data_IF_890102414426
#
_entry.id   IF_890102414426
#
_cell.length_a   1.000
_cell.length_b   1.000
_cell.length_c   1.000
_cell.angle_alpha   90.00
_cell.angle_beta   90.00
_cell.angle_gamma   90.00
#
_symmetry.space_group_name_H-M   'P 1'
#
loop_
_entity.id
_entity.type
_entity.pdbx_description
1 polymer ?
#
# COMPACT_ATOMS: atom_id res chain seq x y z
N UNK A 1 -9.27 20.44 5.17
CA UNK A 1 -9.56 21.89 3.98
C UNK A 1 -10.63 21.57 3.39
N UNK A 2 -11.53 22.34 2.45
CA UNK A 2 -12.87 22.02 1.56
C UNK A 2 -12.21 21.29 0.65
N UNK A 3 -12.76 20.28 0.20
CA UNK A 3 -12.91 19.83 -1.36
C UNK A 3 -12.81 20.74 -2.76
N UNK A 4 -13.15 21.27 -2.87
CA UNK A 4 -12.82 22.42 -3.54
C UNK A 4 -11.37 22.83 -3.74
N UNK A 5 -10.83 23.02 -2.22
CA UNK A 5 -9.15 23.57 -2.06
C UNK A 5 -8.45 22.66 -2.72
N UNK A 6 -8.84 20.81 -2.54
CA UNK A 6 -8.04 20.00 -2.92
C UNK A 6 -7.94 19.85 -4.27
N UNK A 7 -9.22 20.08 -5.09
CA UNK A 7 -9.33 20.04 -6.43
C UNK A 7 -8.65 20.90 -6.97
N UNK A 8 -8.39 22.00 -6.50
CA UNK A 8 -8.14 23.75 -6.75
C UNK A 8 -6.16 22.73 -7.07
N UNK A 9 -5.57 22.14 -5.92
CA UNK A 9 -4.53 22.08 -5.60
C UNK A 9 -4.06 21.20 -6.63
N UNK A 10 -4.93 19.69 -6.66
CA UNK A 10 -4.63 18.61 -7.77
C UNK A 10 -4.64 19.41 -9.40
N UNK A 11 -5.42 20.37 -9.51
CA UNK A 11 -5.41 21.13 -10.68
C UNK A 11 -4.44 21.53 -11.04
N UNK A 12 -3.44 22.86 -10.37
CA UNK A 12 -2.72 23.14 -10.22
C UNK A 12 -1.16 22.04 -10.17
N UNK A 13 -1.03 21.23 -9.68
CA UNK A 13 0.27 20.20 -9.56
C UNK A 13 -0.09 19.36 -10.80
N UNK A 14 -1.19 19.15 -11.51
CA UNK A 14 -1.56 18.51 -12.80
C UNK A 14 -0.91 19.54 -14.33
N UNK A 15 -1.48 20.74 -13.70
CA UNK A 15 -0.77 21.82 -14.66
C UNK A 15 0.35 22.22 -15.05
N UNK A 16 1.04 21.73 -13.76
CA UNK A 16 2.90 22.09 -13.52
C UNK A 16 3.73 20.53 -14.00
N UNK A 17 2.62 19.77 -14.20
CA UNK A 17 3.78 18.18 -14.42
C UNK A 17 2.22 17.78 -15.50
N UNK A 18 2.06 18.06 -16.43
CA UNK A 18 1.37 17.39 -17.21
C UNK A 18 1.45 15.88 -18.09
N UNK A 19 2.94 15.74 -18.16
CA UNK A 19 3.49 14.63 -18.88
C UNK A 19 3.68 13.82 -17.45
N UNK A 20 3.93 14.12 -16.17
CA UNK A 20 3.99 13.11 -14.96
C UNK A 20 3.22 12.50 -14.22
N UNK A 21 2.01 12.55 -14.14
CA UNK A 21 0.82 12.56 -13.43
C UNK A 21 -0.19 11.84 -14.47
N UNK A 22 -0.57 10.89 -14.22
CA UNK A 22 -1.88 10.20 -14.83
C UNK A 22 -3.19 10.25 -14.64
N UNK A 23 -3.23 10.36 -13.38
CA UNK A 23 -4.74 10.77 -12.98
C UNK A 23 -4.41 11.89 -11.33
N UNK A 24 -5.69 12.54 -11.31
CA UNK A 24 -6.10 13.19 -10.30
C UNK A 24 -6.97 12.66 -9.71
N UNK A 25 -7.37 12.39 -8.11
CA UNK A 25 -8.49 12.20 -7.51
C UNK A 25 -8.93 13.05 -6.01
N UNK A 26 -9.58 13.06 -5.88
CA UNK A 26 -10.44 13.41 -4.25
C UNK A 26 -11.21 12.86 -3.68
N UNK A 27 -10.80 11.87 -2.94
CA UNK A 27 -12.16 10.86 -2.34
C UNK A 27 -11.30 11.03 -0.32
N UNK A 28 -12.48 10.80 -0.13
CA UNK A 28 -12.64 10.86 1.50
C UNK A 28 -11.98 12.06 2.03
N UNK A 29 -11.87 13.38 1.59
CA UNK A 29 -11.14 14.53 1.85
C UNK A 29 -9.49 14.75 1.73
N UNK A 30 -9.42 13.52 1.19
CA UNK A 30 -7.78 13.62 0.62
C UNK A 30 -7.55 13.83 -0.72
N UNK A 31 -6.26 14.05 -1.13
CA UNK A 31 -5.59 14.38 -2.51
C UNK A 31 -4.97 13.30 -2.92
N UNK A 32 -5.33 11.94 -3.86
CA UNK A 32 -4.15 11.34 -4.65
C UNK A 32 -4.24 12.10 -5.99
N UNK A 33 -2.14 11.62 -6.27
CA UNK A 33 -1.99 12.13 -7.69
C UNK A 33 -1.80 10.41 -8.18
N UNK A 34 -1.76 10.05 -8.86
CA UNK A 34 -0.54 8.67 -9.59
C UNK A 34 -0.12 9.44 -10.75
N UNK A 35 0.80 9.00 -10.55
CA UNK A 35 2.32 9.64 -11.28
C UNK A 35 2.79 8.25 -12.19
N UNK A 36 3.87 8.72 -13.03
CA UNK A 36 4.92 7.68 -13.84
C UNK A 36 6.26 7.35 -13.17
N UNK A 37 6.09 5.71 -12.57
CA UNK A 37 7.39 5.10 -11.85
C UNK A 37 8.61 5.96 -12.32
N UNK A 38 8.53 6.33 -13.46
CA UNK A 38 10.36 7.18 -13.69
C UNK A 38 10.58 7.97 -13.85
N UNK A 39 9.43 8.79 -13.30
CA UNK A 39 9.27 10.61 -13.01
C UNK A 39 9.22 10.66 -11.97
N UNK A 40 9.34 9.83 -10.65
CA UNK A 40 8.77 10.26 -8.91
C UNK A 40 9.82 10.90 -8.79
N UNK A 41 10.59 10.54 -9.03
CA UNK A 41 12.19 12.22 -8.43
C UNK A 41 11.93 13.11 -8.67
N UNK A 42 11.22 13.58 -9.66
CA UNK A 42 11.11 14.92 -10.46
C UNK A 42 9.56 15.39 -9.66
N UNK A 43 8.81 14.85 -9.89
CA UNK A 43 7.21 14.59 -8.72
C UNK A 43 7.74 15.00 -7.54
N UNK A 44 8.53 14.70 -6.56
CA UNK A 44 8.32 14.49 -5.30
C UNK A 44 9.28 15.68 -5.20
N UNK A 45 10.49 16.14 -5.83
CA UNK A 45 10.80 17.27 -5.83
C UNK A 45 10.48 18.61 -6.21
N UNK A 46 9.42 18.85 -6.92
CA UNK A 46 8.56 19.52 -7.50
C UNK A 46 7.62 19.65 -5.98
N UNK A 47 7.10 18.57 -5.73
CA UNK A 47 5.61 18.78 -4.44
C UNK A 47 6.56 19.37 -3.40
N UNK A 48 8.02 18.89 -3.40
CA UNK A 48 8.67 19.74 -1.86
C UNK A 48 9.06 21.27 -2.14
N UNK A 49 9.63 21.21 -3.21
CA UNK A 49 10.75 22.40 -3.26
C UNK A 49 9.49 23.77 -3.96
N UNK A 50 8.32 23.15 -4.62
CA UNK A 50 7.42 24.57 -4.80
C UNK A 50 6.28 25.03 -3.69
N UNK A 51 6.54 26.42 -4.04
CA UNK A 51 5.77 27.23 -2.63
C UNK A 51 4.47 27.25 -2.28
N UNK A 52 3.50 26.79 -3.62
CA UNK A 52 2.33 26.62 -3.45
C UNK A 52 1.70 25.03 -2.56
N UNK A 53 2.65 23.75 -2.92
CA UNK A 53 2.58 22.77 -2.58
C UNK A 53 3.35 22.60 -1.24
N UNK A 54 4.55 23.42 -1.06
CA UNK A 54 5.52 22.95 0.00
C UNK A 54 5.39 21.94 0.73
N UNK A 55 5.47 20.39 0.52
CA UNK A 55 5.71 19.32 0.82
C UNK A 55 6.64 18.90 1.57
N UNK A 56 7.15 19.21 2.41
CA UNK A 56 8.90 19.19 2.79
C UNK A 56 9.15 17.60 3.75
N UNK A 57 7.99 17.06 4.22
CA UNK A 57 8.11 15.71 4.91
C UNK A 57 7.42 14.76 4.30
N UNK A 58 7.99 13.58 4.03
CA UNK A 58 7.71 12.06 3.51
C UNK A 58 7.10 11.43 5.19
N UNK A 59 5.76 11.43 5.00
CA UNK A 59 5.57 10.62 6.38
C UNK A 59 5.70 9.30 6.63
N UNK A 60 5.16 8.58 5.31
CA UNK A 60 4.84 7.46 4.65
C UNK A 60 5.41 6.94 3.75
N UNK A 61 5.70 5.51 3.04
CA UNK A 61 6.09 5.11 1.73
C UNK A 61 5.85 3.69 2.40
N UNK A 62 4.83 3.15 1.16
CA UNK A 62 4.48 1.92 1.56
C UNK A 62 4.58 0.98 0.57
N UNK A 63 3.91 -0.52 0.37
CA UNK A 63 3.98 -0.93 -0.56
C UNK A 63 2.43 -1.52 -0.72
N UNK A 64 1.63 -1.50 -1.47
CA UNK A 64 0.32 -2.34 -1.54
C UNK A 64 0.19 -3.78 -2.81
N UNK A 65 -0.36 -4.40 -2.63
CA UNK A 65 -0.18 -6.14 -3.60
C UNK A 65 -1.64 -5.98 -4.14
N UNK A 66 -1.80 -6.13 -5.64
CA UNK A 66 -3.07 -6.07 -6.25
C UNK A 66 -3.04 -7.61 -7.25
N UNK A 67 -2.96 -8.38 -6.83
CA UNK A 67 -2.53 -9.59 -8.12
C UNK A 67 -3.10 -9.59 -9.44
N UNK A 68 -4.21 -9.05 -8.96
CA UNK A 68 -5.16 -9.51 -10.52
C UNK A 68 -5.03 -8.29 -11.64
N UNK A 69 -3.95 -7.47 -11.10
CA UNK A 69 -3.34 -6.05 -12.01
C UNK A 69 -2.42 -6.40 -12.69
N UNK A 70 -2.21 -5.77 -14.03
CA UNK A 70 -1.14 -6.54 -14.44
C UNK A 70 0.37 -5.41 -13.81
N UNK A 71 0.06 -4.07 -13.63
CA UNK A 71 0.76 -3.64 -12.96
C UNK A 71 0.20 -4.07 -10.87
N UNK A 72 1.17 -4.93 -10.95
CA UNK A 72 0.79 -5.88 -9.52
C UNK A 72 0.90 -4.65 -8.11
N UNK A 73 2.15 -3.82 -8.25
CA UNK A 73 2.15 -3.43 -7.40
C UNK A 73 1.96 -1.97 -6.87
N UNK A 74 1.48 -1.08 -6.21
CA UNK A 74 1.46 0.10 -5.83
C UNK A 74 2.33 0.63 -4.49
N UNK A 75 3.38 1.46 -5.14
CA UNK A 75 3.93 1.95 -4.11
C UNK A 75 3.22 3.49 -3.92
N UNK A 76 3.25 3.44 -2.38
CA UNK A 76 2.26 5.07 -2.05
C UNK A 76 3.36 6.14 -1.38
N UNK A 77 3.05 7.16 -1.22
CA UNK A 77 3.89 8.07 -0.64
C UNK A 77 2.78 9.11 -0.09
N UNK A 78 3.33 8.85 0.83
CA UNK A 78 2.70 10.23 1.94
C UNK A 78 3.50 11.28 2.32
N UNK A 79 2.79 12.30 1.70
CA UNK A 79 3.43 13.85 2.39
C UNK A 79 2.55 15.09 3.18
N UNK A 80 2.96 15.58 3.55
CA UNK A 80 2.53 16.78 4.49
C UNK A 80 3.29 17.93 4.18
N UNK A 81 2.67 18.97 4.17
CA UNK A 81 3.53 20.16 3.99
C UNK A 81 2.89 20.76 5.51
N UNK A 82 3.28 21.03 6.44
CA UNK A 82 3.30 21.90 7.94
C UNK A 82 2.87 23.61 7.69
N UNK A 83 3.70 24.09 6.54
CA UNK A 83 3.14 25.40 5.94
C UNK A 83 1.74 26.02 5.84
N UNK A 84 1.06 24.99 5.10
CA UNK A 84 -0.14 24.64 4.40
C UNK A 84 -0.63 24.09 5.33
N UNK A 85 -0.98 23.55 6.02
CA UNK A 85 -1.67 22.42 6.50
C UNK A 85 -2.46 21.44 5.74
N UNK A 86 -1.50 21.14 4.73
CA UNK A 86 -2.13 19.95 3.87
C UNK A 86 -1.35 18.41 3.99
N UNK A 87 -2.00 17.36 3.30
CA UNK A 87 -1.66 16.53 2.90
C UNK A 87 -1.68 15.84 1.37
N UNK A 88 -0.73 14.94 0.64
CA UNK A 88 -1.24 14.24 -0.42
C UNK A 88 -0.87 13.04 -0.07
N UNK A 89 -1.60 11.83 -0.85
CA UNK A 89 -1.06 10.93 -1.70
C UNK A 89 -0.55 10.79 -2.82
N UNK A 90 0.74 10.42 -3.26
CA UNK A 90 1.00 10.02 -4.25
C UNK A 90 1.24 8.31 -4.82
N UNK A 91 0.39 8.29 -5.67
CA UNK A 91 1.11 6.78 -6.18
C UNK A 91 1.76 6.27 -7.43
N UNK A 92 2.44 5.67 -7.44
CA UNK A 92 3.23 4.78 -8.47
C UNK A 92 2.88 3.10 -8.30
N UNK A 93 2.33 3.02 -9.86
CA UNK A 93 1.98 1.56 -10.16
C UNK A 93 3.27 0.72 -11.06
N UNK A 94 3.22 -0.24 -10.58
CA UNK A 94 4.78 -1.58 -10.93
C UNK A 94 4.51 -2.77 -10.65
N UNK A 95 5.22 -3.20 -11.16
CA UNK A 95 5.40 -4.55 -11.32
C UNK A 95 6.50 -5.42 -10.74
N UNK A 96 6.79 -6.75 -10.81
CA UNK A 96 7.99 -7.01 -10.32
C UNK A 96 8.88 -7.16 -11.15
N UNK A 97 8.99 -6.59 -12.54
CA UNK A 97 10.23 -6.49 -13.25
C UNK A 97 10.75 -4.55 -13.50
N UNK A 98 10.10 -3.94 -13.04
CA UNK A 98 10.01 -2.77 -13.47
C UNK A 98 10.69 -1.69 -12.15
N UNK A 99 12.02 -1.47 -11.82
CA UNK A 99 12.19 -0.73 -10.84
C UNK A 99 11.83 0.76 -11.13
N UNK A 100 11.74 1.46 -9.17
CA UNK A 100 11.16 2.31 -8.95
C UNK A 100 12.22 2.98 -8.79
N UNK A 101 12.66 4.20 -9.25
CA UNK A 101 13.56 5.18 -8.94
C UNK A 101 13.90 5.46 -7.56
N UNK A 102 14.69 5.69 -6.90
CA UNK A 102 14.92 5.44 -5.01
C UNK A 102 14.28 7.17 -5.08
N UNK A 103 13.50 7.49 -3.79
CA UNK A 103 13.67 8.87 -3.57
C UNK A 103 14.41 9.55 -2.54
N UNK A 104 15.60 8.10 -1.81
CA UNK A 104 16.42 8.92 -0.91
C UNK A 104 17.08 10.25 -1.17
N UNK A 105 17.30 10.69 -2.01
CA UNK A 105 18.36 12.04 -2.65
C UNK A 105 16.91 12.98 -2.46
N UNK A 106 15.77 12.82 -2.73
CA UNK A 106 14.61 14.13 -1.71
C UNK A 106 14.40 13.84 -0.67
N UNK A 107 14.11 12.85 0.13
CA UNK A 107 13.65 12.73 1.46
C UNK A 107 14.60 11.35 1.25
N UNK A 108 15.63 11.54 3.02
CA UNK A 108 16.51 10.59 3.06
C UNK A 108 15.69 10.18 4.31
N UNK A 109 14.27 9.88 4.97
CA UNK A 109 13.71 9.04 5.44
C UNK A 109 13.20 7.77 4.37
N UNK A 110 13.16 8.51 3.33
CA UNK A 110 12.77 7.04 2.35
C UNK A 110 13.47 6.19 2.22
N UNK A 111 14.97 6.18 2.85
CA UNK A 111 16.12 5.15 2.54
C UNK A 111 15.39 3.78 3.77
N UNK A 112 14.49 3.98 5.30
CA UNK A 112 14.53 2.81 5.74
C UNK A 112 12.83 2.11 4.98
N UNK A 113 12.14 2.87 4.42
CA UNK A 113 10.58 2.45 4.12
C UNK A 113 11.06 2.17 2.32
N UNK A 114 11.82 2.48 1.60
CA UNK A 114 11.79 1.55 0.60
C UNK A 114 12.38 0.47 0.52
N UNK A 115 13.72 0.14 1.85
CA UNK A 115 14.17 -0.82 2.32
C UNK A 115 13.02 -1.99 3.16
N UNK A 116 12.54 -1.44 3.97
CA UNK A 116 10.90 -2.18 3.94
C UNK A 116 10.32 -2.78 3.22
N UNK A 117 9.58 -1.84 2.39
CA UNK A 117 9.08 -1.93 0.55
C UNK A 117 9.44 -3.45 -0.16
N UNK A 118 10.77 -3.27 -0.66
CA UNK A 118 11.76 -4.15 -0.97
C UNK A 118 11.22 -5.49 -0.32
N UNK A 119 11.83 -5.30 1.10
CA UNK A 119 11.82 -6.68 1.72
C UNK A 119 10.05 -7.09 1.77
N UNK A 120 9.07 -6.75 1.90
CA UNK A 120 8.25 -7.07 2.31
C UNK A 120 7.54 -7.58 0.96
N UNK A 121 7.63 -6.84 -0.25
CA UNK A 121 6.94 -6.86 -1.60
C UNK A 121 7.71 -7.71 -2.56
N UNK A 122 9.31 -6.99 -2.77
CA UNK A 122 9.84 -7.84 -3.38
C UNK A 122 10.54 -6.19 -4.36
N UNK A 123 9.98 -5.25 -4.23
CA UNK A 123 9.59 -4.26 -5.28
C UNK A 123 11.06 -3.34 -5.44
N UNK A 124 11.93 -3.32 -6.59
CA UNK A 124 13.25 -3.15 -6.70
C UNK A 124 13.15 -1.19 -6.58
N UNK A 125 14.18 -1.34 -5.76
CA UNK A 125 14.24 0.82 -5.78
C UNK A 125 15.42 1.14 -6.75
N UNK A 126 15.69 1.38 -7.53
CA UNK A 126 16.76 1.80 -8.43
C UNK A 126 17.77 3.19 -7.80
N UNK A 127 18.90 2.71 -8.39
CA UNK A 127 19.73 4.23 -7.27
C UNK A 127 19.57 4.21 -5.96
N UNK A 128 18.70 3.13 -5.26
CA UNK A 128 19.29 2.94 -3.71
C UNK A 128 20.66 2.87 -3.17
N UNK A 129 21.00 3.53 -1.92
CA UNK A 129 22.38 3.46 -1.63
C UNK A 129 22.51 2.08 -0.57
N UNK A 130 21.64 1.44 -0.16
CA UNK A 130 21.77 0.17 0.65
C UNK A 130 20.63 -0.61 0.18
N UNK A 131 20.10 -0.72 -0.11
CA UNK A 131 18.89 -2.06 -0.24
C UNK A 131 19.19 -3.05 0.34
N UNK A 132 19.01 -3.65 0.89
CA UNK A 132 18.98 -5.21 2.09
C UNK A 132 17.86 -5.36 3.00
N UNK A 133 17.81 -6.48 3.00
CA UNK A 133 16.69 -7.13 3.96
C UNK A 133 16.65 -5.78 5.39
N UNK A 134 15.08 -5.82 5.94
CA UNK A 134 15.45 -5.19 7.40
C UNK A 134 14.58 -5.92 7.89
N UNK A 135 13.35 -6.41 7.89
CA UNK A 135 12.26 -7.26 8.86
C UNK A 135 12.72 -8.51 8.66
N UNK A 136 13.08 -8.80 7.81
CA UNK A 136 12.99 -10.22 7.76
C UNK A 136 14.36 -10.65 8.06
N UNK A 137 13.98 -12.18 8.63
CA UNK A 137 15.41 -13.21 9.07
C UNK A 137 16.51 -13.48 7.81
N UNK A 138 17.66 -13.43 8.23
CA UNK A 138 18.79 -13.99 7.55
C UNK A 138 18.32 -14.86 6.67
N UNK A 139 18.71 -15.09 5.48
CA UNK A 139 18.21 -16.38 4.67
C UNK A 139 16.95 -16.33 4.10
N UNK A 140 16.35 -15.35 4.88
CA UNK A 140 14.78 -15.77 4.69
C UNK A 140 14.14 -15.80 3.11
N UNK A 141 13.39 -16.87 2.46
CA UNK A 141 13.06 -16.63 1.29
C UNK A 141 11.54 -16.06 0.96
N UNK A 142 11.66 -15.03 0.15
CA UNK A 142 10.26 -14.83 -0.58
C UNK A 142 9.85 -13.49 0.10
N UNK A 143 8.91 -12.85 -0.10
CA UNK A 143 8.33 -11.41 0.82
C UNK A 143 7.03 -11.73 1.03
N UNK A 144 7.34 -11.73 2.56
CA UNK A 144 5.78 -12.13 3.06
C UNK A 144 4.42 -11.05 3.00
N UNK A 145 4.44 -10.24 2.91
CA UNK A 145 2.96 -9.25 2.14
C UNK A 145 2.50 -9.60 1.34
N UNK A 146 3.32 -9.65 0.44
CA UNK A 146 2.24 -9.98 -0.98
C UNK A 146 0.93 -11.57 -0.58
N UNK A 147 -0.02 -11.51 -1.38
CA UNK A 147 -0.84 -11.86 -1.02
C UNK A 147 -0.87 -13.27 -1.57
N UNK A 148 -0.11 -13.57 -2.11
CA UNK A 148 0.33 -15.25 -2.50
C UNK A 148 1.22 -16.04 -2.05
N UNK A 149 1.61 -14.92 -0.85
CA UNK A 149 2.64 -15.75 0.09
C UNK A 149 2.39 -16.44 1.36
N UNK A 150 1.99 -17.22 1.82
CA UNK A 150 1.20 -18.02 2.79
C UNK A 150 1.29 -17.42 3.59
N UNK A 151 0.29 -17.60 4.47
CA UNK A 151 0.09 -16.64 5.96
C UNK A 151 1.08 -17.64 7.17
N UNK A 152 1.04 -18.63 7.24
CA UNK A 152 2.09 -19.40 7.81
C UNK A 152 3.20 -19.50 7.77
N UNK A 153 3.64 -19.24 6.26
CA UNK A 153 5.00 -19.14 5.95
C UNK A 153 5.48 -20.83 5.72
N UNK A 154 6.66 -20.82 5.46
CA UNK A 154 7.37 -22.25 5.04
C UNK A 154 8.01 -22.98 5.62
N UNK A 155 8.91 -21.98 7.03
CA UNK A 155 9.64 -22.09 7.67
C UNK A 155 9.57 -21.31 9.05
N UNK A 156 9.91 -22.43 10.33
CA UNK A 156 9.86 -21.63 11.74
C UNK A 156 11.00 -21.78 11.92
N UNK A 157 11.38 -21.25 13.37
CA UNK A 157 12.49 -21.11 14.07
C UNK A 157 12.17 -21.52 15.42
N UNK A 158 13.26 -22.55 15.83
CA UNK A 158 12.59 -22.89 17.14
C UNK A 158 14.82 -23.28 17.93
N UNK A 159 13.93 -22.69 19.13
CA UNK A 159 15.53 -22.73 19.91
C UNK A 159 15.36 -24.27 20.28
N UNK A 160 16.93 -24.91 19.71
CA UNK A 160 17.04 -26.66 20.32
C UNK A 160 17.94 -26.20 22.02
N UNK A 161 17.14 -27.31 22.56
CA UNK A 161 18.27 -27.42 24.12
C UNK A 161 19.02 -28.39 23.87
N UNK A 162 18.90 -29.35 22.75
CA UNK A 162 20.53 -30.33 23.02
C UNK A 162 21.57 -29.44 21.91
N UNK A 163 21.43 -28.98 20.60
CA UNK A 163 21.91 -27.77 20.30
C UNK A 163 22.63 -26.77 20.82
N UNK A 164 21.62 -26.12 21.92
CA UNK A 164 22.08 -25.09 21.86
C UNK A 164 22.09 -23.93 21.28
N UNK A 165 20.99 -24.12 20.44
CA UNK A 165 21.56 -22.85 19.14
C UNK A 165 19.77 -23.09 18.88
N UNK A 166 19.36 -21.68 17.88
CA UNK A 166 18.09 -22.05 16.98
C UNK A 166 18.16 -22.89 15.43
N UNK A 167 17.04 -23.66 15.19
CA UNK A 167 17.39 -24.54 14.24
C UNK A 167 16.18 -24.08 13.52
N UNK A 168 16.26 -24.30 11.85
CA UNK A 168 14.96 -23.47 11.38
C UNK A 168 14.74 -25.55 10.35
N UNK A 169 13.14 -25.14 10.92
CA UNK A 169 12.53 -26.48 10.67
C UNK A 169 11.25 -26.00 9.65
N UNK A 170 10.97 -27.03 8.91
CA UNK A 170 9.19 -27.26 8.12
C UNK A 170 7.98 -26.54 9.02
N UNK A 171 7.26 -25.63 8.55
CA UNK A 171 6.25 -24.78 10.06
C UNK A 171 5.67 -26.50 10.25
N UNK A 172 5.09 -26.39 11.74
CA UNK A 172 4.10 -27.30 12.15
C UNK A 172 3.62 -26.97 13.07
N UNK A 173 2.30 -26.71 12.28
CA UNK A 173 1.15 -25.23 13.11
C UNK A 173 0.77 -26.51 14.34
N UNK A 174 0.67 -26.18 15.65
CA UNK A 174 0.39 -26.80 16.64
C UNK A 174 -1.71 -26.79 16.28
N UNK A 175 -2.18 -26.01 16.15
CA UNK A 175 -3.46 -25.59 15.40
C UNK A 175 -3.36 -25.76 14.39
N UNK A 176 -4.61 -26.52 13.51
CA UNK A 176 -4.16 -26.00 12.05
C UNK A 176 -5.18 -24.42 11.94
N UNK A 177 -5.07 -24.06 10.24
CA UNK A 177 -5.62 -22.66 10.32
C UNK A 177 -7.33 -23.03 10.54
N UNK A 178 -8.02 -22.48 10.89
CA UNK A 178 -9.53 -22.30 10.85
C UNK A 178 -10.08 -21.29 9.98
N UNK A 179 -10.90 -21.88 8.98
CA UNK A 179 -11.92 -21.51 8.01
C UNK A 179 -12.93 -20.87 8.95
N UNK A 180 -13.07 -19.68 9.34
CA UNK A 180 -14.30 -19.04 9.78
C UNK A 180 -15.46 -18.51 8.81
N UNK A 181 -16.55 -18.72 9.07
CA UNK A 181 -17.39 -18.12 7.90
C UNK A 181 -18.02 -17.02 8.73
N UNK A 182 -17.31 -15.82 8.59
CA UNK A 182 -17.98 -14.51 9.14
C UNK A 182 -18.93 -13.91 9.07
N UNK A 183 -19.93 -14.37 7.88
CA UNK A 183 -21.20 -14.33 7.61
C UNK A 183 -22.05 -14.83 8.74
N UNK A 184 -23.00 -13.77 9.21
CA UNK A 184 -23.97 -14.54 10.32
C UNK A 184 -25.03 -15.27 9.24
N UNK A 185 -25.34 -16.15 9.72
CA UNK A 185 -26.71 -16.75 8.81
C UNK A 185 -27.98 -16.32 9.32
N UNK A 186 -28.67 -15.86 10.21
CA UNK A 186 -29.27 -14.76 10.49
C UNK A 186 -29.21 -13.34 8.80
N UNK A 187 -27.90 -12.76 9.36
CA UNK A 187 -27.84 -11.83 8.33
C UNK A 187 -27.87 -11.98 6.62
N UNK A 188 -27.62 -13.27 6.28
CA UNK A 188 -27.84 -14.15 4.98
C UNK A 188 -29.60 -14.44 4.79
N UNK A 189 -29.97 -15.38 5.59
CA UNK A 189 -31.04 -15.86 5.87
C UNK A 189 -32.24 -14.61 5.09
N UNK A 190 -32.24 -14.28 4.40
CA UNK A 190 -34.00 -14.12 3.99
C UNK A 190 -35.23 -14.61 4.80
N UNK A 191 -35.56 -14.40 6.05
CA UNK A 191 -36.35 -15.41 6.89
C UNK A 191 -38.01 -14.63 6.38
N UNK A 192 -38.95 -14.91 5.68
CA UNK A 192 -40.09 -14.52 5.48
C UNK A 192 -40.77 -15.10 7.22
N UNK A 193 -40.91 -14.54 7.92
CA UNK A 193 -41.61 -15.23 9.62
C UNK A 193 -42.90 -15.19 9.06
N UNK A 194 -43.71 -16.52 9.20
CA UNK A 194 -45.27 -16.39 9.01
C UNK A 194 -45.69 -15.12 10.02
N UNK A 195 -46.68 -14.84 9.22
CA UNK A 195 -47.41 -13.69 9.44
C UNK A 195 -46.54 -12.27 9.49
N UNK A 196 -45.41 -11.98 8.51
CA UNK A 196 -44.54 -11.01 8.31
C UNK A 196 -44.55 -10.67 6.23
N UNK A 197 -45.85 -10.83 6.02
CA UNK A 197 -46.41 -10.57 4.80
C UNK A 197 -45.88 -10.03 4.16
N UNK A 198 -45.38 -7.88 5.09
CA UNK A 198 -44.65 -6.70 4.41
C UNK A 198 -43.76 -6.99 4.47
N UNK A 199 -42.49 -8.13 4.73
CA UNK A 199 -41.56 -8.10 4.35
C UNK A 199 -41.10 -8.50 3.21
N UNK A 200 -42.33 -8.85 2.37
CA UNK A 200 -42.07 -8.79 0.39
C UNK A 200 -41.61 -7.92 -0.35
N UNK A 201 -41.97 -6.60 0.66
CA UNK A 201 -42.34 -5.51 -0.06
C UNK A 201 -40.78 -4.85 0.05
N UNK A 202 -40.09 -4.93 0.43
CA UNK A 202 -38.04 -4.85 0.69
C UNK A 202 -37.46 -4.80 -0.04
N UNK A 203 -37.38 -6.32 -0.83
CA UNK A 203 -37.54 -7.29 -2.07
C UNK A 203 -37.18 -6.62 -3.44
N UNK A 204 -37.96 -5.50 -3.35
CA UNK A 204 -38.20 -4.86 -4.95
C UNK A 204 -37.15 -3.40 -5.25
N UNK A 205 -36.11 -2.82 -4.54
CA UNK A 205 -35.31 -2.49 -4.75
C UNK A 205 -34.49 -2.77 -5.69
N UNK A 206 -34.60 -2.35 -6.72
CA UNK A 206 -33.54 -2.76 -8.08
C UNK A 206 -32.52 -1.40 -7.72
N UNK A 207 -31.37 -2.50 -7.51
CA UNK A 207 -30.01 -1.46 -8.01
C UNK A 207 -29.66 -0.96 -9.28
N UNK A 208 -30.17 0.57 -9.58
CA UNK A 208 -29.51 1.31 -10.37
C UNK A 208 -28.50 1.48 -10.28
#
# INVERSE_FOLDING_TARGET
>A
MTEKALLDLGGAITASLENEVLSTEVAFGELTITVRAERIQKVLTHLRDDKECSFKQLVDLCGADYPDRNKRFDVVYHLISYQLNQRIRVKVATDEDTPVPSVVNVFPAAGWYERETWDMYGIFFADHPDLRRMLTDYGFQGHPLRKDFPVSGFVECRYSEEDKRIVYEPVKLGQENRDFDFMSPWETAKYVLPGDEKSEDISGGEAK
#
